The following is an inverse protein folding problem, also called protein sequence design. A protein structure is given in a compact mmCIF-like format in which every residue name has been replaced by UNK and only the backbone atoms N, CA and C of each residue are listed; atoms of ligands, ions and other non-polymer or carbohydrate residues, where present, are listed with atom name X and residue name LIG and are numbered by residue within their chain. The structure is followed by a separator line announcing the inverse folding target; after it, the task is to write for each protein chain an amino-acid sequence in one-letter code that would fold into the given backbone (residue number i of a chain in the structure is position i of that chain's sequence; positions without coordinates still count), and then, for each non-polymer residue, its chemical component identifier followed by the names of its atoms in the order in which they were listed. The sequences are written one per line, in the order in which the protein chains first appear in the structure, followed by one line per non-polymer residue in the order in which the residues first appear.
data_IF_390757082589
#
_entry.id   IF_390757082589
#
_cell.length_a   1.000
_cell.length_b   1.000
_cell.length_c   1.000
_cell.angle_alpha   90.00
_cell.angle_beta   90.00
_cell.angle_gamma   90.00
#
_symmetry.space_group_name_H-M   'P 1'
#
loop_
_entity.id
_entity.type
_entity.pdbx_description
1 polymer ?
#
# COMPACT_ATOMS: atom_id res chain seq x y z
N UNK A 1 -16.71 17.90 5.41
CA UNK A 1 -15.12 17.52 5.63
C UNK A 1 -14.47 16.26 5.65
N UNK A 2 -14.68 15.61 6.75
CA UNK A 2 -14.55 14.02 6.35
C UNK A 2 -14.39 13.37 5.41
N UNK A 3 -15.18 14.02 4.52
CA UNK A 3 -15.58 13.21 3.30
C UNK A 3 -14.74 13.20 2.12
N UNK A 4 -14.24 14.35 2.40
CA UNK A 4 -13.38 15.05 1.30
C UNK A 4 -11.76 14.28 1.11
N UNK A 5 -11.45 13.94 2.78
CA UNK A 5 -10.56 13.41 3.06
C UNK A 5 -10.33 11.76 2.63
N UNK A 6 -11.39 11.45 2.92
CA UNK A 6 -11.76 10.15 2.67
C UNK A 6 -11.54 9.87 1.04
N UNK A 7 -12.52 10.89 0.22
CA UNK A 7 -12.69 10.27 -0.79
C UNK A 7 -10.35 10.70 -1.70
N UNK A 8 -9.84 11.75 -0.62
CA UNK A 8 -8.83 11.96 -1.30
C UNK A 8 -7.96 10.67 -0.88
N UNK A 9 -8.08 9.75 0.29
CA UNK A 9 -7.34 9.01 0.61
C UNK A 9 -8.18 7.62 -0.31
N UNK A 10 -8.98 7.60 -1.23
CA UNK A 10 -9.70 6.60 -2.28
C UNK A 10 -8.68 6.89 -3.49
N UNK A 11 -8.57 8.05 -3.81
CA UNK A 11 -7.74 8.37 -4.99
C UNK A 11 -6.47 7.97 -4.83
N UNK A 12 -5.68 8.40 -4.11
CA UNK A 12 -4.33 8.03 -3.60
C UNK A 12 -4.49 6.30 -4.07
N UNK A 13 -4.67 5.93 -2.98
CA UNK A 13 -4.89 4.43 -2.97
C UNK A 13 -5.11 3.95 -4.00
N UNK A 14 -6.12 4.29 -5.12
CA UNK A 14 -5.88 3.51 -6.57
C UNK A 14 -4.96 4.10 -7.40
N UNK A 15 -4.41 5.41 -7.26
CA UNK A 15 -3.21 5.76 -8.18
C UNK A 15 -2.24 5.11 -7.89
N UNK A 16 -2.00 4.58 -6.18
CA UNK A 16 -1.02 3.86 -6.26
C UNK A 16 -0.73 2.74 -6.20
N UNK A 17 -1.64 2.18 -7.20
CA UNK A 17 -2.09 0.74 -7.73
C UNK A 17 -2.43 -0.06 -6.25
N UNK A 18 -2.82 0.58 -5.09
CA UNK A 18 -3.20 -0.41 -3.52
C UNK A 18 -2.06 -0.72 -3.21
N UNK A 19 -0.48 -0.27 -3.56
CA UNK A 19 0.78 -0.59 -2.76
C UNK A 19 0.57 0.27 -1.61
N UNK A 20 -0.13 1.32 -1.45
CA UNK A 20 0.29 2.68 -0.43
C UNK A 20 -0.61 2.16 0.65
N UNK A 21 -0.05 2.06 2.03
CA UNK A 21 -0.58 2.03 3.37
C UNK A 21 -1.18 3.19 3.73
N UNK A 22 -1.10 2.95 5.36
CA UNK A 22 -1.58 5.10 6.30
C UNK A 22 -0.36 5.40 6.19
N UNK A 23 0.54 5.20 6.18
CA UNK A 23 2.12 5.98 6.31
C UNK A 23 2.24 6.64 5.00
N UNK A 24 1.86 5.90 3.83
CA UNK A 24 2.19 6.61 2.56
C UNK A 24 1.50 7.31 2.14
N UNK A 25 -0.10 6.66 2.42
CA UNK A 25 -0.96 7.72 2.40
C UNK A 25 -1.35 9.01 2.75
N UNK A 26 -0.42 8.75 4.15
CA UNK A 26 -0.70 10.27 5.09
C UNK A 26 0.81 11.58 4.65
N UNK A 27 1.63 10.44 3.81
CA UNK A 27 2.62 11.43 3.46
C UNK A 27 1.87 12.66 1.92
N UNK A 28 1.58 11.70 1.13
CA UNK A 28 0.69 12.51 0.02
C UNK A 28 -0.35 13.48 0.61
N UNK A 29 -1.19 12.88 1.43
CA UNK A 29 -2.11 13.84 2.18
C UNK A 29 -2.03 14.95 2.26
N UNK A 30 -0.50 14.64 3.45
CA UNK A 30 0.39 16.44 4.19
C UNK A 30 0.53 17.00 2.06
N UNK A 31 1.58 16.57 1.56
CA UNK A 31 2.01 16.79 0.55
C UNK A 31 0.81 17.87 -0.28
N UNK A 32 -0.19 17.31 -0.52
CA UNK A 32 -1.41 17.97 -1.22
C UNK A 32 -2.13 19.36 0.16
N UNK A 33 -1.13 19.41 0.79
CA UNK A 33 -2.00 20.47 2.09
C UNK A 33 -3.04 19.49 2.87
N UNK A 34 -3.46 18.45 3.20
CA UNK A 34 -4.10 18.25 4.34
C UNK A 34 -3.77 17.78 5.45
N UNK A 35 -3.43 18.54 6.64
CA UNK A 35 -2.55 18.29 7.77
C UNK A 35 -3.37 17.14 8.33
N UNK A 36 -2.97 15.74 8.52
CA UNK A 36 -3.94 14.31 8.76
C UNK A 36 -2.65 13.45 9.99
N UNK A 37 -3.05 13.11 10.85
CA UNK A 37 -2.58 12.29 11.73
C UNK A 37 -2.56 10.50 10.19
N UNK A 38 -1.33 10.06 11.02
CA UNK A 38 -1.48 8.42 10.29
C UNK A 38 -2.55 7.68 11.04
N UNK A 39 -2.46 7.70 12.27
CA UNK A 39 -3.74 7.27 12.96
C UNK A 39 -5.25 7.29 12.29
N UNK A 40 -5.68 8.52 12.25
CA UNK A 40 -6.99 8.69 11.40
C UNK A 40 -7.15 8.38 10.29
N UNK A 41 -5.89 8.44 9.42
CA UNK A 41 -5.84 7.86 7.81
C UNK A 41 -6.27 6.40 7.95
N UNK A 42 -5.76 5.81 8.78
CA UNK A 42 -5.55 4.22 9.58
C UNK A 42 -6.88 3.98 9.93
N UNK A 43 -7.75 4.54 10.50
CA UNK A 43 -9.32 4.46 11.12
C UNK A 43 -10.07 4.58 9.28
N UNK A 44 -9.64 5.66 8.48
CA UNK A 44 -10.61 5.95 7.47
C UNK A 44 -10.31 4.21 6.39
N UNK A 45 -9.09 4.59 6.32
CA UNK A 45 -8.81 3.36 5.54
C UNK A 45 -9.59 2.21 5.90
N UNK A 46 -9.21 1.86 7.23
CA UNK A 46 -10.32 0.92 7.92
C UNK A 46 -11.91 0.54 7.74
N UNK A 47 -12.34 1.87 8.16
CA UNK A 47 -13.84 2.11 7.71
C UNK A 47 -14.30 1.87 6.27
N UNK A 48 -13.40 2.36 5.27
CA UNK A 48 -13.51 2.18 4.28
C UNK A 48 -13.05 0.61 3.61
N UNK A 49 -12.57 -0.40 4.17
CA UNK A 49 -12.21 -1.53 3.75
C UNK A 49 -11.14 -1.81 2.82
N UNK A 50 -9.85 -0.62 2.61
CA UNK A 50 -8.85 -0.63 2.42
C UNK A 50 -8.07 -1.08 3.43
N UNK A 51 -6.92 -1.96 2.22
CA UNK A 51 -5.42 -2.39 2.76
C UNK A 51 -4.58 -2.45 1.69
N UNK A 52 -3.32 -2.22 1.99
CA UNK A 52 -2.30 -2.25 1.48
C UNK A 52 -1.97 -3.44 0.86
N UNK A 53 -1.92 -3.70 -0.93
CA UNK A 53 -1.48 -4.60 -1.51
C UNK A 53 -0.21 -5.01 -1.24
N UNK A 54 0.34 -6.51 -0.47
CA UNK A 54 1.90 -6.94 -0.73
C UNK A 54 2.03 -6.94 -1.84
N UNK A 55 3.72 -7.04 -2.16
CA UNK A 55 4.00 -7.99 -3.12
C UNK A 55 3.94 -9.34 -2.64
N UNK A 56 3.47 -10.25 -3.89
CA UNK A 56 3.93 -11.72 -3.57
C UNK A 56 5.42 -12.54 -3.64
N UNK A 57 5.77 -13.03 -2.19
CA UNK A 57 7.17 -13.55 -1.75
C UNK A 57 7.48 -14.08 -3.56
N UNK A 58 8.55 -13.70 -3.93
CA UNK A 58 9.62 -14.32 -4.98
C UNK A 58 9.37 -15.67 -4.93
N UNK A 59 9.29 -16.88 -5.57
CA UNK A 59 9.43 -18.56 -5.13
C UNK A 59 10.87 -19.07 -6.13
N UNK A 60 11.42 -19.24 -6.04
CA UNK A 60 12.44 -19.90 -6.65
C UNK A 60 11.90 -20.96 -7.06
N UNK A 61 11.95 -21.04 -8.42
CA UNK A 61 11.93 -22.37 -9.18
C UNK A 61 13.07 -22.90 -9.89
N UNK A 62 13.86 -22.50 -9.64
CA UNK A 62 15.40 -23.39 -9.75
C UNK A 62 15.93 -24.08 -8.85
N UNK A 63 15.95 -25.61 -9.24
CA UNK A 63 16.46 -26.38 -8.41
C UNK A 63 18.05 -26.48 -8.32
N UNK A 64 18.79 -26.02 -7.53
CA UNK A 64 20.16 -25.52 -7.60
C UNK A 64 21.18 -26.26 -6.71
N UNK A 65 20.06 -26.89 -6.37
CA UNK A 65 20.70 -28.13 -5.67
C UNK A 65 20.16 -29.79 -6.47
N UNK A 66 20.87 -29.54 -7.48
CA UNK A 66 20.83 -31.00 -8.48
C UNK A 66 21.76 -31.65 -8.89
N UNK A 67 22.55 -32.72 -8.23
CA UNK A 67 23.57 -33.63 -8.54
C UNK A 67 24.39 -34.13 -9.65
N UNK A 68 23.85 -33.71 -11.18
CA UNK A 68 23.76 -33.49 -12.25
C UNK A 68 25.33 -32.97 -12.51
N UNK A 69 25.89 -33.54 -13.53
CA UNK A 69 27.29 -32.31 -13.95
C UNK A 69 26.74 -31.29 -14.83
N UNK A 70 26.82 -30.30 -15.02
CA UNK A 70 25.95 -29.74 -15.74
C UNK A 70 27.59 -29.14 -16.70
N UNK A 71 28.39 -30.01 -18.17
CA UNK A 71 29.33 -29.90 -19.23
C UNK A 71 29.08 -28.96 -20.29
#
# INVERSE_FOLDING_TARGET
MKDIIKQEIIAIYFSSKQRYGSPRVTFELNTLGFKTSRITVAKYMKELGLRSKLSRKFKVTTNSKHNYLVV
#
